data_IF_186882673508
#
_entry.id   IF_186882673508
#
_cell.length_a   1.000
_cell.length_b   1.000
_cell.length_c   1.000
_cell.angle_alpha   90.00
_cell.angle_beta   90.00
_cell.angle_gamma   90.00
#
_symmetry.space_group_name_H-M   'P 1'
#
loop_
_entity.id
_entity.type
_entity.pdbx_description
1 polymer ?
#
# COMPACT_ATOMS: atom_id res chain seq x y z
N UNK A 1 -1.28 -49.90 60.01
CA UNK A 1 -1.30 -51.38 59.74
C UNK A 1 -2.46 -51.61 58.22
N UNK A 2 -1.22 -51.81 57.25
CA UNK A 2 -2.13 -52.53 56.57
C UNK A 2 -2.48 -51.96 55.45
N UNK A 3 -2.32 -51.83 54.31
CA UNK A 3 -1.30 -52.46 52.75
C UNK A 3 -1.40 -51.80 51.36
N UNK A 4 -0.31 -51.60 51.09
CA UNK A 4 -0.01 -51.83 49.51
C UNK A 4 -0.08 -52.60 48.94
N UNK A 5 -0.92 -52.26 47.85
CA UNK A 5 -0.67 -53.50 46.27
C UNK A 5 -1.48 -53.22 45.51
N UNK A 6 -1.15 -52.51 43.93
CA UNK A 6 -0.91 -54.21 42.84
C UNK A 6 -2.22 -54.35 41.98
N UNK A 7 -2.07 -54.41 40.75
CA UNK A 7 -1.58 -54.29 39.30
C UNK A 7 -2.45 -54.97 38.30
N UNK A 8 -2.27 -55.07 37.20
CA UNK A 8 -2.61 -55.68 36.18
C UNK A 8 -3.42 -54.78 35.01
N UNK A 9 -2.98 -54.75 34.02
CA UNK A 9 -2.88 -55.37 32.32
C UNK A 9 -3.65 -56.30 32.11
N UNK A 10 -4.56 -55.76 30.63
CA UNK A 10 -4.21 -56.32 29.37
C UNK A 10 -4.90 -55.41 28.66
N UNK A 11 -4.46 -55.03 27.43
CA UNK A 11 -3.61 -55.64 26.08
C UNK A 11 -4.85 -56.60 25.43
N UNK A 12 -4.96 -56.05 24.69
CA UNK A 12 -5.91 -56.46 23.14
C UNK A 12 -5.24 -55.78 22.07
N UNK A 13 -4.16 -56.15 21.73
CA UNK A 13 -3.44 -55.90 20.23
C UNK A 13 -4.14 -56.49 19.34
N UNK A 14 -3.58 -56.30 18.04
CA UNK A 14 -3.47 -56.66 16.37
C UNK A 14 -4.71 -55.51 15.04
N UNK A 15 -3.94 -55.28 14.19
CA UNK A 15 -2.91 -54.97 13.94
C UNK A 15 -3.10 -54.93 12.59
N UNK A 16 -2.63 -53.71 11.49
CA UNK A 16 -1.60 -53.76 11.02
C UNK A 16 -2.23 -53.97 9.25
N UNK A 17 -1.95 -53.52 8.24
CA UNK A 17 -1.07 -53.18 7.28
C UNK A 17 -1.36 -51.78 6.94
N UNK A 18 -0.61 -50.67 5.78
CA UNK A 18 0.64 -51.32 5.57
C UNK A 18 0.88 -49.56 5.28
N UNK A 19 2.55 -48.97 5.35
CA UNK A 19 2.99 -47.98 4.09
C UNK A 19 2.74 -47.06 3.69
N UNK A 20 3.55 -46.16 3.35
CA UNK A 20 4.73 -46.02 4.10
C UNK A 20 5.56 -44.34 3.52
N UNK A 21 6.20 -43.52 4.38
CA UNK A 21 7.39 -43.30 3.58
C UNK A 21 7.90 -41.70 4.68
N UNK A 22 8.32 -41.97 5.65
CA UNK A 22 9.08 -41.01 6.51
C UNK A 22 10.70 -41.32 5.91
N UNK A 23 11.33 -39.78 5.72
CA UNK A 23 12.32 -39.36 5.23
C UNK A 23 12.21 -38.33 6.49
N UNK A 24 13.55 -38.56 7.31
CA UNK A 24 14.54 -37.87 8.32
C UNK A 24 14.94 -36.89 7.31
N UNK A 25 15.14 -35.49 7.62
CA UNK A 25 16.45 -34.60 7.59
C UNK A 25 15.95 -33.09 7.90
N UNK A 26 16.73 -33.17 9.09
CA UNK A 26 17.65 -31.83 9.67
C UNK A 26 17.07 -30.65 8.81
N UNK A 27 16.41 -29.42 9.94
CA UNK A 27 16.47 -28.41 10.08
C UNK A 27 17.57 -27.71 11.31
N UNK A 28 18.36 -27.20 10.72
CA UNK A 28 19.02 -26.19 11.88
C UNK A 28 19.15 -24.80 11.48
N UNK A 29 18.54 -23.88 12.89
CA UNK A 29 19.23 -22.60 13.03
C UNK A 29 18.49 -21.51 12.37
N UNK A 30 17.70 -20.88 13.38
CA UNK A 30 18.17 -19.66 13.32
C UNK A 30 17.91 -18.39 11.73
N UNK A 31 17.16 -17.71 11.98
CA UNK A 31 17.07 -16.48 10.98
C UNK A 31 16.55 -15.23 11.85
N UNK A 32 16.98 -14.44 12.21
CA UNK A 32 15.97 -12.85 12.13
C UNK A 32 15.95 -12.17 10.72
N UNK A 33 15.05 -12.48 10.52
CA UNK A 33 14.62 -11.40 9.06
C UNK A 33 13.81 -9.94 9.77
N UNK A 34 15.61 -9.09 9.53
CA UNK A 34 15.70 -7.89 9.75
C UNK A 34 14.41 -7.52 8.88
N UNK A 35 13.84 -6.31 8.98
CA UNK A 35 12.94 -5.80 7.83
C UNK A 35 13.92 -4.20 7.48
N UNK A 36 14.15 -5.07 6.20
CA UNK A 36 15.12 -3.16 5.44
C UNK A 36 14.30 -2.37 5.59
N UNK A 37 14.27 -1.38 6.66
CA UNK A 37 14.32 -0.08 6.63
C UNK A 37 15.02 0.97 5.75
N UNK A 38 14.71 0.81 4.09
CA UNK A 38 15.71 1.88 3.56
C UNK A 38 16.06 2.98 4.03
N UNK A 39 17.37 3.08 4.52
CA UNK A 39 17.78 3.96 5.40
C UNK A 39 19.10 4.68 3.72
N UNK A 40 18.33 6.02 3.25
CA UNK A 40 19.23 6.50 1.51
C UNK A 40 19.52 7.55 2.82
N UNK A 41 20.63 7.73 3.70
CA UNK A 41 21.62 9.01 3.69
C UNK A 41 22.32 9.57 2.91
N UNK A 42 21.71 10.57 2.40
CA UNK A 42 22.67 11.58 1.33
C UNK A 42 22.65 13.17 1.90
N UNK A 43 23.65 12.75 3.04
CA UNK A 43 24.58 14.29 3.00
C UNK A 43 24.39 15.53 2.21
N UNK A 44 24.27 16.32 1.67
CA UNK A 44 24.50 17.40 1.05
C UNK A 44 24.00 18.50 1.67
N UNK A 45 24.67 20.16 1.82
CA UNK A 45 24.76 20.96 2.56
C UNK A 45 23.95 21.59 1.66
N UNK A 46 23.06 23.14 2.62
CA UNK A 46 22.78 24.22 2.82
C UNK A 46 22.21 24.86 1.15
N UNK A 47 20.90 25.31 1.98
CA UNK A 47 20.82 26.84 0.97
C UNK A 47 19.75 26.85 -0.17
N UNK A 48 18.42 27.44 0.25
CA UNK A 48 17.71 28.04 -0.58
C UNK A 48 16.21 27.49 -0.64
N UNK A 49 15.60 28.68 0.44
CA UNK A 49 13.89 28.71 0.18
C UNK A 49 13.60 28.24 -1.40
N UNK A 50 13.76 27.71 -1.95
CA UNK A 50 12.84 27.48 -3.44
C UNK A 50 11.57 27.03 -3.33
N UNK A 51 10.66 27.37 -3.36
CA UNK A 51 8.87 27.22 -4.00
C UNK A 51 9.21 26.50 -4.66
N UNK A 52 8.42 25.16 -4.56
CA UNK A 52 8.39 24.07 -5.32
C UNK A 52 7.11 24.06 -6.11
N UNK A 53 7.58 24.10 -7.40
CA UNK A 53 6.07 24.36 -8.65
C UNK A 53 5.16 23.07 -8.94
N UNK A 54 4.21 24.00 -8.16
CA UNK A 54 2.89 23.07 -8.40
C UNK A 54 2.31 22.83 -9.72
N UNK A 55 2.49 22.23 -10.59
CA UNK A 55 1.97 22.60 -12.08
C UNK A 55 0.94 21.44 -12.21
N UNK A 56 0.28 21.26 -12.60
CA UNK A 56 -0.95 20.34 -13.42
C UNK A 56 -1.43 19.40 -12.32
N UNK A 57 -2.07 19.51 -11.31
CA UNK A 57 -3.24 18.93 -11.29
C UNK A 57 -4.72 20.08 -11.31
N UNK A 58 -5.73 19.21 -11.45
CA UNK A 58 -6.77 20.94 -12.20
C UNK A 58 -6.89 21.70 -10.90
N UNK A 59 -7.61 22.64 -10.81
CA UNK A 59 -7.59 23.92 -10.12
C UNK A 59 -7.91 23.15 -8.50
N UNK A 60 -9.26 22.90 -9.12
CA UNK A 60 -9.58 22.18 -7.78
C UNK A 60 -9.20 20.52 -7.02
N UNK A 61 -8.02 20.19 -7.49
CA UNK A 61 -7.96 19.15 -6.51
C UNK A 61 -6.18 19.50 -6.21
N UNK A 62 -5.82 20.51 -6.65
CA UNK A 62 -4.66 21.10 -6.47
C UNK A 62 -4.84 21.72 -5.09
N UNK A 63 -5.86 22.44 -5.45
CA UNK A 63 -6.33 23.31 -3.29
C UNK A 63 -6.55 21.90 -2.61
N UNK A 64 -7.24 20.83 -2.74
CA UNK A 64 -7.52 19.85 -1.64
C UNK A 64 -6.22 19.11 -1.26
N UNK A 65 -5.26 19.27 -2.39
CA UNK A 65 -3.94 18.58 -1.90
C UNK A 65 -3.22 19.40 -0.98
N UNK A 66 -3.34 20.59 -1.44
CA UNK A 66 -2.53 21.62 -0.59
C UNK A 66 -3.15 21.98 0.72
N UNK A 67 -4.37 21.71 0.86
CA UNK A 67 -5.21 21.97 1.97
C UNK A 67 -5.08 20.66 3.14
N UNK A 68 -4.88 19.19 2.77
CA UNK A 68 -4.59 18.20 3.77
C UNK A 68 -3.00 18.29 4.31
N UNK A 69 -2.51 18.84 2.91
CA UNK A 69 -0.72 18.67 3.52
C UNK A 69 -0.69 19.78 4.21
N UNK A 70 -0.88 21.14 4.01
CA UNK A 70 -1.17 22.36 5.10
C UNK A 70 -2.00 21.52 6.80
N UNK A 71 -2.77 20.60 6.83
CA UNK A 71 -3.57 19.79 8.05
C UNK A 71 -2.09 18.95 8.98
N UNK A 72 -1.52 18.43 7.34
CA UNK A 72 -0.48 17.26 8.30
C UNK A 72 1.09 17.76 9.04
N UNK A 73 0.67 19.34 8.10
CA UNK A 73 2.27 20.43 8.53
C UNK A 73 1.73 20.70 9.74
N UNK A 74 0.51 21.35 10.26
CA UNK A 74 -0.36 22.09 11.64
C UNK A 74 -0.06 20.73 12.29
N UNK A 75 -0.80 19.37 11.87
CA UNK A 75 -0.49 17.95 13.00
C UNK A 75 1.05 18.07 13.51
N UNK A 76 1.78 18.29 12.61
CA UNK A 76 3.53 17.85 12.83
C UNK A 76 4.23 19.14 13.78
N UNK A 77 4.07 20.31 13.48
CA UNK A 77 4.04 21.27 15.24
C UNK A 77 3.52 21.14 16.09
N UNK A 78 2.03 20.63 16.19
CA UNK A 78 1.40 20.33 17.97
C UNK A 78 2.62 19.11 18.20
N UNK A 79 2.64 18.12 17.27
CA UNK A 79 2.99 17.04 17.83
C UNK A 79 4.68 17.09 18.14
N UNK A 80 5.29 18.01 17.57
CA UNK A 80 7.03 18.57 18.31
C UNK A 80 6.76 19.38 19.70
N UNK A 81 5.91 20.19 19.60
CA UNK A 81 5.50 21.44 20.66
C UNK A 81 4.87 21.08 21.69
N UNK A 82 4.13 19.37 21.53
CA UNK A 82 3.78 18.55 22.81
C UNK A 82 4.61 17.41 23.37
N UNK A 83 5.85 17.40 22.15
CA UNK A 83 6.36 16.30 22.13
C UNK A 83 5.19 14.54 21.92
N UNK A 84 4.68 14.74 21.60
CA UNK A 84 3.23 13.69 21.56
C UNK A 84 3.52 12.92 20.09
N UNK A 85 3.03 11.41 20.07
CA UNK A 85 2.63 11.12 18.51
C UNK A 85 1.49 11.20 18.05
N UNK A 86 1.21 12.10 16.91
CA UNK A 86 0.25 12.44 16.54
C UNK A 86 -0.06 11.56 15.04
N UNK A 87 -0.95 10.95 15.21
CA UNK A 87 -1.46 9.67 13.76
C UNK A 87 -2.48 10.53 12.85
N UNK A 88 -2.34 10.94 11.61
CA UNK A 88 -3.41 11.18 10.55
C UNK A 88 -4.17 10.50 10.21
N UNK A 89 -5.32 10.89 9.58
CA UNK A 89 -6.65 9.55 9.22
C UNK A 89 -5.79 9.36 7.58
N UNK A 90 -6.64 8.65 6.85
CA UNK A 90 -5.61 8.10 5.54
C UNK A 90 -5.53 8.80 4.68
N UNK A 91 -4.29 9.49 4.39
CA UNK A 91 -4.19 9.85 3.27
C UNK A 91 -3.96 8.98 1.45
N UNK A 92 -4.22 10.15 0.53
CA UNK A 92 -3.79 9.41 -0.63
C UNK A 92 -1.83 9.35 -1.20
N UNK A 93 -2.24 8.60 -1.91
CA UNK A 93 -0.63 8.53 -2.42
C UNK A 93 0.19 9.70 -2.83
N UNK A 94 -0.67 10.91 -3.47
CA UNK A 94 0.35 11.84 -4.05
C UNK A 94 0.45 13.07 -2.28
N UNK A 95 -0.68 13.03 -1.73
CA UNK A 95 -0.39 13.79 -0.18
C UNK A 95 0.49 13.36 0.60
N UNK A 96 0.34 11.77 0.90
CA UNK A 96 1.47 11.21 1.16
C UNK A 96 2.72 11.33 0.62
N UNK A 97 3.01 11.19 -0.45
CA UNK A 97 4.29 12.14 -1.07
C UNK A 97 4.93 13.61 -0.70
N UNK A 98 3.92 13.86 -0.85
CA UNK A 98 4.37 15.51 -0.60
C UNK A 98 4.56 15.84 0.76
N UNK A 99 3.87 15.12 1.39
CA UNK A 99 3.80 15.32 2.95
C UNK A 99 5.00 14.97 3.67
N UNK A 100 5.24 13.69 3.19
CA UNK A 100 6.27 12.99 3.97
C UNK A 100 7.64 13.99 3.61
N UNK A 101 7.43 14.69 1.78
CA UNK A 101 8.79 14.89 1.56
C UNK A 101 9.38 16.63 2.33
N UNK A 102 8.39 16.88 2.64
CA UNK A 102 8.40 18.25 3.80
C UNK A 102 8.56 17.86 4.95
N UNK A 103 8.08 16.95 5.36
CA UNK A 103 8.50 16.45 6.88
C UNK A 103 10.19 15.89 7.09
N UNK A 104 10.16 15.42 6.33
CA UNK A 104 12.09 14.58 5.70
C UNK A 104 13.13 15.86 6.19
N UNK A 105 12.37 16.74 5.84
CA UNK A 105 13.23 18.17 6.04
C UNK A 105 13.44 18.86 7.30
N UNK A 106 12.35 18.20 7.64
CA UNK A 106 12.61 18.83 9.62
C UNK A 106 13.35 17.86 10.45
N UNK A 107 14.21 18.77 11.21
CA UNK A 107 15.40 18.04 11.87
C UNK A 107 14.78 17.05 13.17
N UNK A 108 13.77 17.94 13.78
CA UNK A 108 13.04 17.22 14.98
C UNK A 108 12.02 16.43 14.92
N UNK A 109 11.53 16.28 13.60
CA UNK A 109 10.64 15.82 13.53
C UNK A 109 10.50 13.81 12.96
N UNK A 110 10.39 12.96 13.15
CA UNK A 110 10.52 11.77 12.25
C UNK A 110 8.63 11.26 11.93
N UNK A 111 8.68 10.98 11.06
CA UNK A 111 7.24 10.75 10.03
C UNK A 111 7.48 8.94 9.49
N UNK A 112 6.48 7.97 10.11
CA UNK A 112 6.48 6.90 9.39
C UNK A 112 5.04 6.72 9.11
N UNK A 113 4.86 5.93 7.80
CA UNK A 113 3.80 5.87 7.11
C UNK A 113 3.29 4.44 7.06
N UNK A 114 2.40 3.75 7.45
CA UNK A 114 2.11 2.68 7.73
C UNK A 114 0.72 2.78 6.78
N UNK A 115 0.54 1.54 5.73
CA UNK A 115 -0.61 1.13 5.37
C UNK A 115 -1.21 -0.18 5.69
N UNK A 116 -0.43 -1.08 6.63
CA UNK A 116 -1.01 -2.25 6.72
C UNK A 116 -0.20 -3.21 6.24
N UNK A 117 -0.07 -3.20 4.80
CA UNK A 117 0.86 -3.94 3.82
C UNK A 117 1.72 -3.60 3.00
N UNK A 118 2.84 -4.16 2.35
CA UNK A 118 3.86 -3.09 1.36
C UNK A 118 3.39 -2.46 0.07
N UNK A 119 2.06 -2.82 -0.48
CA UNK A 119 1.62 -2.05 -1.41
C UNK A 119 0.42 -1.28 -1.41
N UNK A 120 0.13 -0.62 -0.28
CA UNK A 120 -1.30 -0.08 0.41
C UNK A 120 -0.71 1.16 -0.59
N UNK A 121 -2.14 2.05 -1.14
CA UNK A 121 -2.69 3.18 -1.74
C UNK A 121 -2.45 3.76 -0.71
N UNK A 122 -3.78 3.35 0.36
CA UNK A 122 -3.45 4.64 1.25
C UNK A 122 -3.00 4.57 2.50
N UNK A 123 -2.20 5.16 3.33
CA UNK A 123 -1.76 4.95 4.08
C UNK A 123 -2.14 6.31 4.99
N UNK A 124 -1.39 5.56 6.35
CA UNK A 124 -1.45 6.67 7.81
C UNK A 124 -0.11 6.93 7.79
N UNK A 125 -0.02 8.62 8.26
CA UNK A 125 1.50 9.15 8.96
C UNK A 125 1.52 9.24 10.47
N UNK A 126 2.26 8.37 10.75
CA UNK A 126 2.17 8.99 12.04
C UNK A 126 3.68 10.02 12.41
N UNK A 127 3.89 10.84 13.05
CA UNK A 127 4.65 12.23 12.77
C UNK A 127 4.66 12.16 14.69
N UNK A 128 6.13 12.36 15.24
CA UNK A 128 6.48 13.02 16.34
C UNK A 128 7.66 13.21 16.71
N UNK A 129 8.63 13.38 17.82
CA UNK A 129 9.65 13.83 18.14
C UNK A 129 10.59 12.77 17.88
N UNK A 130 11.61 12.61 17.29
CA UNK A 130 12.43 11.35 17.29
C UNK A 130 13.10 10.99 18.89
N UNK A 131 12.93 10.87 19.59
CA UNK A 131 13.04 10.08 20.85
C UNK A 131 11.82 9.93 21.65
N UNK A 132 10.70 9.53 20.62
CA UNK A 132 9.40 9.56 20.98
C UNK A 132 9.06 8.21 20.34
N UNK A 133 9.33 8.77 19.51
CA UNK A 133 9.27 7.82 17.95
C UNK A 133 10.19 6.43 17.60
N UNK A 134 10.45 5.55 19.14
CA UNK A 134 11.19 4.37 19.25
C UNK A 134 10.66 2.98 18.52
N UNK A 135 9.55 3.08 18.45
CA UNK A 135 8.72 2.21 17.85
C UNK A 135 7.81 2.35 16.95
N UNK A 136 7.18 1.50 15.91
CA UNK A 136 6.28 1.66 14.93
C UNK A 136 4.73 2.05 15.84
N UNK A 137 4.01 2.55 15.95
CA UNK A 137 3.00 2.50 16.76
C UNK A 137 1.79 2.00 15.83
N UNK A 138 0.76 1.26 16.79
CA UNK A 138 -0.45 0.88 16.64
C UNK A 138 -1.07 1.34 15.30
N UNK A 139 -0.99 2.07 14.06
CA UNK A 139 -1.81 2.89 13.60
C UNK A 139 -2.76 2.49 12.98
N UNK A 140 -2.67 1.00 12.70
CA UNK A 140 -3.87 0.60 11.89
C UNK A 140 -4.51 -1.04 12.08
N UNK A 141 -5.55 -0.98 12.49
CA UNK A 141 -6.45 -2.70 12.42
C UNK A 141 -6.66 -3.08 11.14
N UNK A 142 -6.55 -4.17 10.92
CA UNK A 142 -6.99 -5.05 9.92
C UNK A 142 -8.36 -5.42 10.04
N UNK A 143 -9.77 -5.66 9.22
CA UNK A 143 -10.91 -6.32 9.38
C UNK A 143 -11.29 -7.30 8.72
N UNK A 144 -11.85 -8.12 8.51
CA UNK A 144 -12.13 -9.62 8.06
C UNK A 144 -13.65 -9.39 7.89
N UNK A 145 -14.16 -9.00 6.83
CA UNK A 145 -15.48 -9.61 6.19
C UNK A 145 -15.77 -10.28 5.88
N UNK A 146 -16.85 -11.81 6.23
CA UNK A 146 -16.83 -12.82 5.68
C UNK A 146 -18.71 -12.80 5.37
N UNK A 147 -19.21 -13.22 4.45
CA UNK A 147 -20.38 -13.69 3.74
C UNK A 147 -20.85 -14.72 2.79
N UNK A 148 -21.94 -14.60 2.25
CA UNK A 148 -22.11 -15.82 1.17
C UNK A 148 -22.18 -15.04 -0.16
N UNK A 149 -20.90 -14.40 -0.17
CA UNK A 149 -20.97 -13.80 -2.10
C UNK A 149 -21.01 -15.18 -3.53
N UNK A 150 -21.05 -16.29 -2.89
CA UNK A 150 -20.83 -16.90 -4.32
C UNK A 150 -22.08 -16.71 -5.32
N UNK A 151 -22.61 -15.91 -4.87
CA UNK A 151 -23.96 -16.04 -6.18
C UNK A 151 -24.27 -14.40 -6.63
N UNK A 152 -23.35 -13.78 -6.01
CA UNK A 152 -23.24 -12.32 -6.69
C UNK A 152 -21.90 -11.35 -6.84
N UNK A 153 -21.57 -10.82 -8.02
CA UNK A 153 -20.40 -9.82 -7.99
C UNK A 153 -20.33 -8.72 -7.51
N UNK A 154 -19.90 -8.98 -6.48
CA UNK A 154 -19.72 -7.96 -5.29
C UNK A 154 -18.42 -7.18 -5.81
N UNK A 155 -18.33 -5.85 -5.78
CA UNK A 155 -17.54 -4.91 -6.24
C UNK A 155 -16.82 -4.40 -4.96
N UNK A 156 -15.71 -3.40 -5.22
CA UNK A 156 -15.18 -2.32 -3.69
C UNK A 156 -15.98 -1.26 -3.51
N UNK A 157 -17.00 -1.03 -4.58
CA UNK A 157 -18.25 0.03 -4.44
C UNK A 157 -19.25 -0.53 -3.37
N UNK A 158 -19.28 -1.83 -2.96
CA UNK A 158 -20.56 -2.34 -2.59
C UNK A 158 -20.18 -2.55 -1.21
N UNK A 159 -18.72 -2.76 -0.79
CA UNK A 159 -18.52 -2.65 0.98
C UNK A 159 -17.85 -1.27 1.58
N UNK A 160 -17.68 -0.58 0.20
CA UNK A 160 -17.05 0.79 0.89
C UNK A 160 -18.49 1.46 1.40
N UNK A 161 -19.31 0.93 0.23
CA UNK A 161 -20.96 2.02 0.46
C UNK A 161 -21.52 1.61 1.67
N UNK A 162 -21.51 0.48 1.96
CA UNK A 162 -21.80 -0.06 2.83
C UNK A 162 -21.26 0.05 4.53
N UNK A 163 -19.78 0.30 4.52
CA UNK A 163 -19.11 0.37 5.55
C UNK A 163 -19.59 2.39 6.11
N UNK A 164 -19.23 3.07 4.91
CA UNK A 164 -19.98 4.36 4.59
C UNK A 164 -21.57 4.60 5.30
N UNK A 165 -22.07 3.61 5.00
CA UNK A 165 -23.84 3.14 5.68
C UNK A 165 -23.30 3.45 7.09
N UNK A 166 -22.69 2.76 7.33
CA UNK A 166 -22.74 2.99 9.30
C UNK A 166 -22.67 4.54 10.14
N UNK A 167 -22.10 5.50 8.96
CA UNK A 167 -21.68 6.80 9.60
C UNK A 167 -20.27 7.12 9.30
N UNK A 168 -19.76 6.38 8.99
CA UNK A 168 -18.10 6.50 9.18
C UNK A 168 -17.46 7.33 8.09
N UNK A 169 -16.50 8.40 8.33
CA UNK A 169 -15.95 9.22 7.17
C UNK A 169 -15.06 8.24 6.13
N UNK A 170 -15.09 8.47 4.97
CA UNK A 170 -13.54 7.56 4.03
C UNK A 170 -12.74 8.09 4.28
N UNK A 171 -12.27 9.05 5.29
CA UNK A 171 -10.59 9.41 5.74
C UNK A 171 -10.58 8.44 6.75
N UNK A 172 -11.27 7.84 7.22
CA UNK A 172 -10.98 6.68 8.04
C UNK A 172 -10.85 5.08 8.05
N UNK A 173 -10.88 5.10 6.65
CA UNK A 173 -11.24 3.66 5.94
C UNK A 173 -9.68 3.69 4.64
N UNK A 174 -9.25 2.87 4.94
CA UNK A 174 -8.06 2.57 4.08
C UNK A 174 -8.09 1.55 2.78
N UNK A 175 -7.41 0.57 2.52
CA UNK A 175 -7.54 -0.16 1.33
C UNK A 175 -8.75 -1.27 1.90
N UNK A 176 -10.04 -1.78 0.80
CA UNK A 176 -10.46 -2.69 0.28
C UNK A 176 -10.20 -3.68 -0.36
N UNK A 177 -9.86 -4.97 -0.05
CA UNK A 177 -8.90 -5.87 -0.52
C UNK A 177 -9.90 -6.96 -1.01
N UNK A 178 -10.52 -7.29 -1.84
CA UNK A 178 -11.65 -8.34 -2.40
C UNK A 178 -11.09 -9.65 -2.15
N UNK A 179 -11.72 -10.60 -1.18
CA UNK A 179 -11.49 -12.16 -1.58
C UNK A 179 -12.88 -12.87 -2.27
N UNK A 180 -12.65 -12.26 -3.45
CA UNK A 180 -13.90 -12.93 -4.87
C UNK A 180 -15.05 -13.31 -3.37
N UNK A 181 -15.09 -14.80 -3.32
CA UNK A 181 -16.50 -15.70 -2.90
C UNK A 181 -16.04 -15.65 -1.39
N UNK A 182 -14.92 -15.48 -0.45
CA UNK A 182 -14.49 -15.05 0.57
C UNK A 182 -15.45 -14.13 1.69
N UNK A 183 -15.55 -12.66 0.65
CA UNK A 183 -15.86 -11.35 1.20
C UNK A 183 -14.91 -10.54 0.86
N UNK A 184 -14.29 -9.82 1.86
CA UNK A 184 -13.37 -9.06 1.26
C UNK A 184 -12.42 -8.44 3.29
N UNK A 185 -11.04 -7.87 2.68
CA UNK A 185 -10.28 -7.89 4.18
C UNK A 185 -10.47 -5.89 3.54
N UNK A 186 -10.49 -5.31 5.18
CA UNK A 186 -10.60 -4.22 4.92
C UNK A 186 -9.33 -3.38 6.08
N UNK A 187 -8.89 -2.10 5.72
CA UNK A 187 -7.96 -2.03 6.59
C UNK A 187 -8.10 -0.57 7.25
N UNK A 188 -8.27 -0.03 8.58
CA UNK A 188 -9.26 1.10 9.08
C UNK A 188 -8.29 1.88 10.63
N UNK A 189 -9.01 2.45 10.89
CA UNK A 189 -8.16 3.31 12.51
C UNK A 189 -8.83 1.92 13.11
N UNK A 190 -7.84 2.10 14.14
CA UNK A 190 -8.16 0.96 15.50
C UNK A 190 -9.46 1.31 16.33
N UNK A 191 -9.43 2.55 16.33
CA UNK A 191 -10.72 2.71 17.30
C UNK A 191 -11.98 2.75 16.49
N UNK A 192 -12.47 2.09 15.44
CA UNK A 192 -13.34 1.61 14.22
C UNK A 192 -13.50 0.76 14.80
N UNK A 193 -12.60 -0.27 15.17
CA UNK A 193 -12.96 -1.76 14.93
C UNK A 193 -14.67 -2.41 15.83
N UNK A 194 -14.10 -1.81 17.15
CA UNK A 194 -15.53 -2.40 17.65
C UNK A 194 -16.93 -1.84 17.38
N UNK A 195 -16.69 -0.86 16.86
CA UNK A 195 -17.82 0.10 15.89
C UNK A 195 -18.34 -0.88 14.95
N UNK A 196 -17.47 -0.96 14.23
CA UNK A 196 -17.79 -1.77 12.63
C UNK A 196 -17.80 -3.04 13.14
N UNK A 197 -17.29 -3.97 14.07
CA UNK A 197 -17.82 -5.07 14.21
C UNK A 197 -19.06 -5.50 14.69
N UNK A 198 -19.31 -4.56 15.76
CA UNK A 198 -20.89 -4.09 15.70
C UNK A 198 -21.87 -4.03 15.12
N UNK A 199 -21.86 -3.08 14.05
CA UNK A 199 -22.89 -2.66 13.28
C UNK A 199 -22.96 -2.47 11.72
N UNK A 200 -21.83 -3.24 11.42
CA UNK A 200 -21.72 -4.17 9.83
C UNK A 200 -22.14 -5.36 9.17
N UNK A 201 -23.25 -5.35 9.58
CA UNK A 201 -23.79 -6.74 9.84
C UNK A 201 -24.71 -7.33 7.78
N UNK A 202 -24.34 -6.17 7.35
CA UNK A 202 -24.90 -6.49 5.68
C UNK A 202 -24.07 -5.84 5.06
N UNK A 203 -23.87 -6.36 3.70
CA UNK A 203 -23.24 -5.93 2.40
C UNK A 203 -24.07 -6.03 1.32
N UNK A 204 -24.57 -4.75 1.10
CA UNK A 204 -26.00 -4.89 0.33
C UNK A 204 -27.09 -5.94 0.58
N UNK A 205 -27.05 -6.90 -0.36
CA UNK A 205 -28.67 -7.94 0.30
C UNK A 205 -27.68 -8.89 1.30
N UNK A 206 -26.44 -9.14 1.47
CA UNK A 206 -26.13 -10.34 1.82
C UNK A 206 -26.04 -10.19 3.50
N UNK A 207 -25.84 -10.95 4.53
CA UNK A 207 -25.57 -10.85 5.80
C UNK A 207 -24.21 -10.85 5.38
N UNK A 208 -22.97 -10.47 6.44
CA UNK A 208 -21.93 -10.57 6.71
C UNK A 208 -21.19 -10.58 8.15
N UNK A 209 -20.58 -11.19 8.79
CA UNK A 209 -20.17 -11.35 9.54
C UNK A 209 -18.33 -10.24 9.77
N UNK A 210 -17.96 -9.69 10.43
CA UNK A 210 -17.11 -8.89 10.63
C UNK A 210 -15.94 -9.08 11.90
N UNK A 211 -14.50 -9.34 11.50
CA UNK A 211 -13.64 -9.82 12.76
C UNK A 211 -12.34 -9.32 12.61
N UNK A 212 -11.56 -8.74 13.73
CA UNK A 212 -10.45 -8.32 13.73
C UNK A 212 -9.29 -9.33 13.13
N UNK A 213 -8.39 -8.98 12.25
CA UNK A 213 -7.15 -10.30 12.22
C UNK A 213 -6.11 -9.27 12.42
N UNK A 214 -5.33 -9.58 12.90
CA UNK A 214 -3.28 -9.78 12.64
C UNK A 214 -3.09 -9.53 11.23
N UNK A 215 -2.72 -8.07 10.90
CA UNK A 215 -2.18 -7.41 9.99
C UNK A 215 -0.86 -8.91 9.26
N UNK A 216 -0.29 -9.50 9.92
CA UNK A 216 0.23 -10.57 9.17
C UNK A 216 -0.58 -11.54 8.71
N UNK A 217 -1.91 -11.46 8.91
CA UNK A 217 -3.01 -12.59 8.31
C UNK A 217 -3.69 -12.11 6.70
N UNK A 218 -3.11 -10.56 6.68
CA UNK A 218 -3.66 -10.15 5.74
C UNK A 218 -3.31 -10.75 4.37
N UNK A 219 -4.58 -11.23 3.84
CA UNK A 219 -4.71 -12.26 2.33
C UNK A 219 -4.42 -10.98 1.04
N UNK A 220 -3.32 -10.42 0.81
CA UNK A 220 -3.43 -9.53 -0.80
C UNK A 220 -3.01 -10.22 -1.27
N UNK A 221 -3.58 -10.51 -2.28
CA UNK A 221 -2.43 -10.66 -3.85
C UNK A 221 -1.87 -9.17 -4.75
N UNK A 222 -0.75 -10.13 -4.32
CA UNK A 222 0.16 -8.66 -5.30
C UNK A 222 -0.47 -8.12 -6.83
N UNK A 223 -0.92 -7.13 -7.34
CA UNK A 223 -1.28 -7.06 -8.35
C UNK A 223 -0.55 -7.26 -9.35
N UNK A 224 -1.40 -8.15 -10.24
CA UNK A 224 -0.33 -9.31 -11.61
C UNK A 224 0.23 -7.87 -12.08
N UNK A 225 1.36 -8.27 -11.95
CA UNK A 225 2.56 -7.25 -12.75
C UNK A 225 3.02 -7.94 -13.63
N UNK A 226 2.70 -7.24 -15.09
CA UNK A 226 3.51 -7.91 -16.33
C UNK A 226 4.85 -7.36 -16.21
N UNK A 227 6.09 -7.52 -15.95
CA UNK A 227 7.13 -6.99 -16.52
C UNK A 227 8.14 -7.30 -17.81
N UNK A 228 8.42 -6.58 -19.03
CA UNK A 228 9.19 -6.24 -20.02
C UNK A 228 10.04 -5.67 -19.81
N UNK A 229 11.34 -5.75 -20.56
CA UNK A 229 12.40 -4.92 -21.27
C UNK A 229 12.07 -4.73 -22.56
N UNK A 230 11.87 -3.50 -22.91
CA UNK A 230 11.93 -2.24 -24.23
C UNK A 230 13.73 -1.88 -24.15
N UNK A 231 13.82 -1.55 -25.60
CA UNK A 231 15.09 -0.54 -25.61
C UNK A 231 14.44 0.86 -26.40
N UNK A 232 14.44 1.65 -25.92
CA UNK A 232 13.97 3.47 -26.49
C UNK A 232 14.98 4.06 -26.78
N UNK A 233 14.75 5.00 -27.42
CA UNK A 233 16.06 5.93 -27.84
C UNK A 233 16.11 7.36 -26.64
N UNK A 234 15.49 7.39 -26.44
CA UNK A 234 14.94 8.66 -25.19
C UNK A 234 13.76 8.34 -24.12
N UNK A 235 14.46 8.82 -23.09
CA UNK A 235 13.52 8.67 -21.98
C UNK A 235 12.37 9.53 -21.83
N UNK A 236 11.84 10.10 -22.40
CA UNK A 236 10.50 10.90 -22.54
C UNK A 236 8.78 10.01 -22.43
N UNK A 237 8.46 10.59 -21.56
CA UNK A 237 6.95 10.54 -21.41
C UNK A 237 6.54 9.57 -22.31
N UNK A 238 6.30 10.32 -23.44
CA UNK A 238 5.68 9.45 -25.03
C UNK A 238 6.18 8.14 -25.94
N UNK A 239 7.71 8.19 -25.37
CA UNK A 239 7.98 6.82 -26.11
C UNK A 239 7.90 5.39 -25.18
N UNK A 240 8.31 5.79 -23.55
CA UNK A 240 8.38 4.60 -22.69
C UNK A 240 6.66 4.18 -22.94
N UNK A 241 5.95 5.39 -22.28
CA UNK A 241 4.15 5.02 -22.23
C UNK A 241 3.80 4.07 -23.67
N UNK A 242 4.26 4.52 -24.80
CA UNK A 242 4.34 4.00 -25.99
C UNK A 242 4.34 2.54 -25.75
N UNK A 243 5.79 1.90 -25.58
CA UNK A 243 6.20 1.21 -25.48
C UNK A 243 5.48 0.34 -24.19
N UNK A 244 5.19 0.85 -23.12
CA UNK A 244 4.50 -0.02 -22.22
C UNK A 244 2.87 -0.23 -22.10
N UNK A 245 2.25 0.32 -22.76
CA UNK A 245 0.65 0.57 -22.86
C UNK A 245 0.73 -0.06 -24.40
N UNK A 246 1.40 -0.47 -24.94
CA UNK A 246 1.28 -0.75 -26.92
C UNK A 246 0.54 -0.01 -27.83
N UNK A 247 0.55 0.97 -27.23
CA UNK A 247 -0.71 2.35 -27.92
C UNK A 247 0.46 3.00 -29.05
N UNK A 248 0.02 3.69 -29.86
CA UNK A 248 0.83 4.07 -30.77
C UNK A 248 1.65 5.38 -30.59
N UNK A 249 2.83 6.31 -30.75
CA UNK A 249 3.07 7.28 -30.55
C UNK A 249 2.08 8.73 -30.45
N UNK A 250 1.46 8.83 -31.45
CA UNK A 250 0.70 9.42 -32.29
C UNK A 250 -0.69 10.42 -30.99
N UNK A 251 -1.29 8.64 -30.72
CA UNK A 251 -2.38 8.59 -30.52
C UNK A 251 -2.12 8.96 -28.41
N UNK A 252 -0.60 8.55 -28.68
CA UNK A 252 -0.44 9.14 -26.97
C UNK A 252 -0.13 10.52 -26.92
N UNK A 253 0.11 11.21 -27.57
CA UNK A 253 0.48 12.71 -27.44
C UNK A 253 -0.75 13.62 -27.73
N UNK A 254 -1.58 12.88 -28.42
CA UNK A 254 -2.82 13.23 -28.13
C UNK A 254 -3.44 12.72 -26.43
N UNK A 255 -2.89 12.07 -26.20
CA UNK A 255 -3.83 11.77 -24.76
C UNK A 255 -3.34 12.67 -23.82
N UNK A 256 -1.81 12.85 -23.68
CA UNK A 256 -0.59 13.63 -23.10
C UNK A 256 -1.70 15.20 -23.44
N UNK A 257 -1.97 15.94 -24.41
CA UNK A 257 -2.09 17.20 -24.80
C UNK A 257 -3.82 17.00 -24.26
N UNK A 258 -4.77 16.17 -24.11
CA UNK A 258 -6.11 16.15 -23.48
C UNK A 258 -5.57 15.74 -21.72
N UNK A 259 -4.65 15.50 -21.41
CA UNK A 259 -4.74 15.68 -19.97
C UNK A 259 -4.96 14.13 -19.02
N UNK A 260 -5.04 13.25 -20.10
CA UNK A 260 -5.43 11.68 -20.03
C UNK A 260 -3.75 10.99 -19.66
N UNK A 261 -2.96 11.66 -19.21
CA UNK A 261 -1.62 10.67 -18.60
C UNK A 261 -0.71 11.80 -17.57
N UNK A 262 -0.89 10.46 -16.55
CA UNK A 262 -0.22 11.30 -15.04
C UNK A 262 0.95 10.60 -15.07
N UNK A 263 1.92 11.23 -14.61
CA UNK A 263 3.24 11.02 -13.87
C UNK A 263 2.96 11.09 -12.28
N UNK A 264 3.36 10.15 -11.70
CA UNK A 264 3.29 10.13 -9.93
C UNK A 264 2.27 11.24 -9.71
N UNK A 265 1.33 10.92 -10.42
CA UNK A 265 -0.22 11.29 -9.76
C UNK A 265 -0.82 12.83 -10.44
N UNK A 266 0.72 13.47 -11.02
CA UNK A 266 0.08 14.98 -11.50
C UNK A 266 0.19 14.90 -13.31
N UNK A 267 -0.52 15.81 -13.61
CA UNK A 267 -1.04 15.39 -15.45
C UNK A 267 -0.26 15.78 -15.98
N UNK A 268 0.54 15.71 -16.66
CA UNK A 268 1.62 15.82 -17.75
C UNK A 268 0.85 16.78 -19.07
N UNK A 269 1.16 18.13 -19.57
CA UNK A 269 0.88 18.70 -20.48
C UNK A 269 1.93 18.64 -21.29
N UNK A 270 2.92 18.09 -21.36
CA UNK A 270 4.54 18.24 -21.53
C UNK A 270 4.76 17.11 -22.26
N UNK A 271 4.78 16.58 -23.91
CA UNK A 271 5.53 15.66 -24.03
C UNK A 271 6.75 14.81 -23.96
N UNK A 272 8.00 16.19 -23.95
CA UNK A 272 8.93 16.03 -23.40
C UNK A 272 9.25 16.11 -22.01
N UNK A 273 8.53 15.55 -21.21
CA UNK A 273 8.80 15.12 -19.95
C UNK A 273 9.36 13.97 -19.38
N UNK A 274 11.10 14.00 -19.04
CA UNK A 274 11.48 12.83 -18.89
C UNK A 274 11.26 11.64 -17.59
N UNK A 275 10.97 10.82 -17.72
CA UNK A 275 11.11 9.86 -16.63
C UNK A 275 12.19 9.41 -15.98
N UNK A 276 12.17 8.82 -14.63
CA UNK A 276 13.11 8.25 -14.07
C UNK A 276 12.43 6.90 -13.49
N UNK A 277 14.10 6.01 -12.98
CA UNK A 277 13.48 5.07 -12.65
C UNK A 277 12.74 5.26 -11.17
N UNK A 278 11.84 4.06 -11.12
CA UNK A 278 10.61 4.29 -9.98
C UNK A 278 9.39 5.26 -10.16
N UNK A 279 9.56 6.23 -11.19
CA UNK A 279 8.34 6.97 -11.98
C UNK A 279 7.26 5.68 -12.19
N UNK A 280 5.92 6.09 -12.24
CA UNK A 280 4.98 5.55 -12.04
C UNK A 280 3.93 6.49 -13.50
N UNK A 281 3.74 5.74 -14.36
CA UNK A 281 2.67 6.76 -15.26
C UNK A 281 1.30 6.05 -15.58
N UNK A 282 0.42 6.95 -15.03
CA UNK A 282 -1.11 6.05 -15.36
C UNK A 282 -1.56 7.17 -16.27
N UNK A 283 -2.33 5.84 -17.28
CA UNK A 283 -3.03 6.78 -18.56
C UNK A 283 -4.27 5.71 -18.24
N UNK A 284 -5.83 7.19 -18.40
CA UNK A 284 -6.65 6.75 -18.61
C UNK A 284 -7.48 5.66 -19.33
N UNK A 285 -7.96 4.82 -19.03
CA UNK A 285 -8.42 3.70 -19.29
C UNK A 285 -7.45 2.58 -19.81
N UNK A 286 -6.01 2.84 -19.52
CA UNK A 286 -4.85 2.08 -20.11
C UNK A 286 -4.38 1.43 -18.72
N UNK A 287 -4.66 1.84 -17.52
CA UNK A 287 -4.07 1.53 -16.44
C UNK A 287 -2.34 2.33 -16.00
N UNK A 288 -1.55 1.43 -15.43
CA UNK A 288 -0.97 2.13 -14.48
C UNK A 288 0.92 1.25 -15.10
N UNK A 289 1.40 2.34 -15.22
CA UNK A 289 3.36 1.79 -15.64
C UNK A 289 4.09 2.22 -14.99
N UNK A 290 5.08 0.86 -14.12
CA UNK A 290 5.82 1.61 -13.76
C UNK A 290 7.32 1.73 -14.03
N UNK A 291 7.92 2.61 -14.02
CA UNK A 291 9.21 3.28 -14.62
C UNK A 291 10.38 1.87 -13.82
N UNK A 292 11.04 0.60 -14.18
CA UNK A 292 12.28 0.08 -13.33
C UNK A 292 13.24 0.46 -13.55
N UNK A 293 14.49 -0.46 -14.08
CA UNK A 293 15.62 -0.16 -13.69
C UNK A 293 16.14 0.71 -15.38
N UNK A 294 16.72 1.60 -15.54
CA UNK A 294 17.18 1.99 -16.52
C UNK A 294 19.14 1.64 -17.02
N UNK A 295 19.08 1.12 -18.01
CA UNK A 295 20.30 1.02 -18.34
C UNK A 295 20.72 1.78 -19.66
N UNK A 296 22.06 2.19 -19.58
CA UNK A 296 22.10 3.13 -21.11
C UNK A 296 23.11 1.59 -21.87
N UNK A 297 22.84 1.84 -22.97
CA UNK A 297 23.22 0.38 -24.34
C UNK A 297 24.66 1.29 -24.59
N UNK A 298 25.70 0.50 -24.93
CA UNK A 298 27.02 0.41 -25.74
C UNK A 298 26.43 1.88 -27.12
N UNK A 299 25.43 1.53 -27.79
CA UNK A 299 25.31 2.38 -28.72
C UNK A 299 24.04 3.84 -28.21
N UNK A 300 23.90 4.08 -27.12
CA UNK A 300 23.92 5.24 -26.79
C UNK A 300 22.00 5.32 -26.40
N UNK A 301 21.62 4.24 -26.85
CA UNK A 301 20.00 3.77 -26.10
C UNK A 301 19.97 3.44 -25.18
N UNK A 302 18.48 3.39 -24.32
CA UNK A 302 18.14 3.24 -22.66
C UNK A 302 17.54 2.04 -22.82
N UNK A 303 18.16 0.80 -22.18
CA UNK A 303 17.20 -0.29 -22.08
C UNK A 303 16.51 -0.09 -21.14
N UNK A 304 15.11 -0.21 -20.59
CA UNK A 304 14.28 0.07 -19.68
C UNK A 304 13.30 -1.13 -19.38
N UNK A 305 13.74 -1.48 -18.21
CA UNK A 305 12.42 -2.32 -17.59
C UNK A 305 11.08 -1.72 -17.25
N UNK A 306 10.05 -2.08 -17.96
CA UNK A 306 8.75 -1.68 -17.69
C UNK A 306 7.93 -2.40 -17.04
N UNK A 307 7.52 -1.99 -15.60
CA UNK A 307 6.25 -3.18 -14.96
C UNK A 307 5.10 -2.55 -14.88
N UNK A 308 3.94 -2.89 -15.98
CA UNK A 308 2.86 -2.91 -16.15
C UNK A 308 1.48 -3.28 -15.19
N UNK A 309 1.03 -2.62 -14.61
CA UNK A 309 -0.05 -3.33 -13.37
C UNK A 309 -1.12 -3.64 -14.66
N UNK A 310 -1.58 -4.95 -14.52
CA UNK A 310 -2.79 -5.16 -15.51
C UNK A 310 -4.23 -5.22 -14.46
#
# INVERSE_FOLDING_TARGET
MVTISSAFSSAAVLRSDAFGKLRRCSLPLRFPIAIPYLLISLRHPLGGLHTVSVEALKRSDVSSVAEEVKQVMEMARRASSRREIITTDFLTPPILKEATNILEKLADIKAIAQGGYPQAERCRLSIGHHEVMNSAPDAISALRITGNFGFGKYSHGDFLGSILGTGIVREKIGDILLQEERGAQVLVDPELVDFLISTLNQVGNVPVSCSEIPLLALEYEPPRTSSFKTVEASLRVDSLASAGFKVSRTKLVDLIRNGDVRVNWATVTKNGTTLKTGDVVAVDGKGRLKIGEITTTKKGKFAVELIRYL
#
